data_IF_933816643119
#
_entry.id   IF_933816643119
#
_cell.length_a   1.000
_cell.length_b   1.000
_cell.length_c   1.000
_cell.angle_alpha   90.00
_cell.angle_beta   90.00
_cell.angle_gamma   90.00
#
_symmetry.space_group_name_H-M   'P 1'
#
loop_
_entity.id
_entity.type
_entity.pdbx_description
1 polymer ?
#
# COMPACT_ATOMS: atom_id res chain seq x y z
N UNK A 1 -21.51 -14.61 1.56
CA UNK A 1 -20.27 -14.01 1.53
C UNK A 1 -19.76 -14.82 0.27
N UNK A 2 -18.94 -13.46 -0.19
CA UNK A 2 -19.05 -13.71 -2.01
C UNK A 2 -17.29 -13.75 -1.65
N UNK A 3 -17.08 -15.13 -2.87
CA UNK A 3 -15.56 -15.87 -3.22
C UNK A 3 -15.30 -14.94 -3.91
N UNK A 4 -13.86 -15.46 -4.11
CA UNK A 4 -13.08 -15.26 -5.31
C UNK A 4 -14.00 -15.49 -6.77
N UNK A 5 -14.46 -17.01 -7.08
CA UNK A 5 -15.50 -16.86 -7.98
C UNK A 5 -16.27 -16.43 -8.33
N UNK A 6 -17.09 -15.37 -7.35
CA UNK A 6 -17.92 -14.46 -7.72
C UNK A 6 -17.03 -13.05 -8.20
N UNK A 7 -15.94 -12.86 -7.52
CA UNK A 7 -15.62 -11.43 -8.01
C UNK A 7 -15.27 -12.27 -9.65
N UNK A 8 -14.58 -13.33 -9.69
CA UNK A 8 -14.12 -13.85 -11.03
C UNK A 8 -15.31 -13.92 -12.15
N UNK A 9 -16.16 -14.33 -11.98
CA UNK A 9 -17.55 -14.23 -12.77
C UNK A 9 -18.04 -12.69 -12.75
N UNK A 10 -17.81 -11.78 -12.27
CA UNK A 10 -18.28 -10.38 -12.22
C UNK A 10 -17.24 -9.62 -13.25
N UNK A 11 -15.31 -9.75 -13.04
CA UNK A 11 -15.13 -9.96 -14.50
C UNK A 11 -15.21 -10.39 -15.51
N UNK A 12 -15.50 -11.48 -15.29
CA UNK A 12 -16.09 -12.21 -17.28
C UNK A 12 -17.25 -11.57 -17.18
N UNK A 13 -17.97 -10.85 -16.42
CA UNK A 13 -19.56 -10.65 -17.12
C UNK A 13 -19.11 -9.04 -17.61
N UNK A 14 -18.05 -8.13 -17.69
CA UNK A 14 -17.88 -6.90 -17.36
C UNK A 14 -16.98 -6.79 -18.77
N UNK A 15 -16.36 -5.78 -19.11
CA UNK A 15 -15.72 -5.27 -20.25
C UNK A 15 -14.84 -4.63 -20.05
N UNK A 16 -15.51 -2.61 -19.37
CA UNK A 16 -15.16 -1.95 -18.94
C UNK A 16 -14.48 -2.02 -17.47
N UNK A 17 -13.40 -2.18 -16.79
CA UNK A 17 -12.92 -2.03 -15.70
C UNK A 17 -12.27 -0.52 -15.58
N UNK A 18 -12.82 -0.51 -14.50
CA UNK A 18 -11.34 0.65 -13.71
C UNK A 18 -11.18 -0.29 -12.34
N UNK A 19 -9.31 0.00 -12.10
CA UNK A 19 -9.10 -0.35 -10.90
C UNK A 19 -8.85 0.80 -9.84
N UNK A 20 -9.17 0.52 -8.96
CA UNK A 20 -8.79 2.23 -7.82
C UNK A 20 -7.68 2.02 -6.75
N UNK A 21 -6.56 2.62 -6.82
CA UNK A 21 -5.48 2.53 -5.89
C UNK A 21 -6.02 4.07 -5.24
N UNK A 22 -6.19 3.63 -3.73
CA UNK A 22 -6.49 4.43 -2.36
C UNK A 22 -5.41 5.92 -2.96
N UNK A 23 -6.14 6.46 -2.12
CA UNK A 23 -4.98 8.02 -1.74
C UNK A 23 -3.97 7.65 -0.79
N UNK A 24 -2.96 8.62 -1.20
CA UNK A 24 -1.43 7.59 -0.72
C UNK A 24 -1.02 6.62 -0.89
N UNK A 25 -0.83 5.63 -1.64
CA UNK A 25 -1.27 4.67 -2.08
C UNK A 25 -0.07 4.05 -1.49
N UNK A 26 0.35 2.58 -1.31
CA UNK A 26 1.56 2.26 -0.96
C UNK A 26 1.58 0.71 -1.73
N UNK A 27 2.60 0.04 -0.76
CA UNK A 27 3.16 -1.14 -1.89
C UNK A 27 2.52 -2.22 -2.05
N UNK A 28 1.22 -2.25 -1.23
CA UNK A 28 0.14 -3.38 -1.47
C UNK A 28 -0.97 -2.95 -2.32
N UNK A 29 -1.37 -1.43 -2.24
CA UNK A 29 -1.61 -0.59 -2.91
C UNK A 29 -1.93 -0.77 -4.58
N UNK A 30 -0.30 -0.48 -5.05
CA UNK A 30 0.38 -0.11 -6.02
C UNK A 30 0.77 -1.95 -6.87
N UNK A 31 1.21 -2.38 -6.05
CA UNK A 31 1.20 -3.58 -6.01
C UNK A 31 0.05 -5.25 -6.93
N UNK A 32 -0.86 -4.82 -6.09
CA UNK A 32 -2.11 -5.52 -6.34
C UNK A 32 -3.04 -5.25 -7.14
N UNK A 33 -2.83 -3.31 -7.55
CA UNK A 33 -3.47 -2.95 -8.46
C UNK A 33 -2.91 -3.11 -10.00
N UNK A 34 -1.32 -3.20 -10.22
CA UNK A 34 -0.98 -3.13 -11.57
C UNK A 34 -0.90 -4.98 -11.85
N UNK A 35 -0.79 -6.03 -10.71
CA UNK A 35 -1.13 -7.17 -10.98
C UNK A 35 -2.36 -7.58 -11.27
N UNK A 36 -3.77 -7.13 -10.79
CA UNK A 36 -5.02 -6.88 -11.38
C UNK A 36 -4.97 -6.22 -12.77
N UNK A 37 -4.38 -5.16 -12.84
CA UNK A 37 -4.43 -4.95 -14.23
C UNK A 37 -4.14 -5.13 -15.31
N UNK A 38 -2.83 -5.85 -15.43
CA UNK A 38 -2.05 -6.66 -16.22
C UNK A 38 -3.01 -7.88 -16.53
N UNK A 39 -3.60 -9.01 -15.12
CA UNK A 39 -4.45 -9.71 -15.08
C UNK A 39 -5.49 -9.05 -15.99
N UNK A 40 -6.61 -8.47 -16.03
CA UNK A 40 -7.20 -8.13 -16.98
C UNK A 40 -7.16 -7.85 -18.12
N UNK A 41 -6.07 -7.18 -18.55
CA UNK A 41 -5.82 -7.24 -19.80
C UNK A 41 -5.45 -8.56 -20.45
N UNK A 42 -4.75 -9.21 -19.79
CA UNK A 42 -4.17 -10.35 -20.46
C UNK A 42 -5.41 -11.28 -20.89
N UNK A 43 -6.82 -11.33 -19.88
CA UNK A 43 -8.34 -12.11 -20.30
C UNK A 43 -8.82 -10.81 -21.60
N UNK A 44 -8.04 -9.77 -21.86
CA UNK A 44 -9.32 -9.30 -22.96
C UNK A 44 -9.71 -8.30 -22.64
N UNK A 45 -10.12 -8.02 -21.39
CA UNK A 45 -10.89 -6.51 -20.73
C UNK A 45 -9.97 -5.55 -21.03
N UNK A 46 -10.66 -4.28 -21.19
CA UNK A 46 -10.62 -3.16 -21.20
C UNK A 46 -10.33 -2.47 -20.17
N UNK A 47 -9.01 -2.64 -19.19
CA UNK A 47 -8.65 -1.83 -17.74
C UNK A 47 -7.80 -0.57 -18.00
N UNK A 48 -8.44 -0.01 -16.83
CA UNK A 48 -7.65 1.37 -16.52
C UNK A 48 -6.75 1.60 -15.25
N UNK A 49 -6.15 2.03 -14.92
CA UNK A 49 -5.80 2.17 -13.49
C UNK A 49 -5.71 3.74 -12.96
N UNK A 50 -6.80 4.07 -12.01
CA UNK A 50 -6.50 5.41 -11.21
C UNK A 50 -6.07 5.24 -10.15
N UNK A 51 -5.51 6.85 -9.79
CA UNK A 51 -4.98 6.43 -8.71
C UNK A 51 -4.27 8.28 -8.68
N UNK A 52 -5.43 9.04 -7.62
CA UNK A 52 -5.52 10.56 -7.22
C UNK A 52 -4.26 11.29 -6.95
N UNK A 53 -3.34 10.64 -6.10
CA UNK A 53 -1.93 10.90 -5.98
C UNK A 53 -0.96 10.49 -6.68
N UNK A 54 -0.97 9.83 -7.55
CA UNK A 54 -0.09 8.96 -8.26
C UNK A 54 0.72 8.11 -8.14
N UNK A 55 1.72 7.52 -8.53
CA UNK A 55 2.75 6.93 -7.73
C UNK A 55 3.37 7.56 -6.98
N UNK A 56 4.02 7.41 -6.38
CA UNK A 56 5.21 8.23 -4.70
C UNK A 56 6.64 8.24 -5.27
N UNK A 57 7.28 9.06 -4.98
CA UNK A 57 8.54 8.74 -5.57
C UNK A 57 9.66 7.43 -5.42
N UNK A 58 8.79 7.09 -4.06
CA UNK A 58 9.86 6.00 -3.94
C UNK A 58 9.89 4.78 -4.46
N UNK A 59 8.50 4.94 -5.49
CA UNK A 59 8.28 3.85 -6.28
C UNK A 59 8.00 3.88 -7.63
N UNK A 60 8.57 5.36 -7.80
CA UNK A 60 8.63 5.54 -9.73
C UNK A 60 9.32 4.57 -10.04
N UNK A 61 10.41 4.05 -9.85
CA UNK A 61 10.98 3.17 -10.83
C UNK A 61 10.90 1.98 -10.80
N UNK A 62 9.42 1.56 -9.82
CA UNK A 62 9.53 0.29 -10.10
C UNK A 62 7.65 0.08 -10.70
N UNK A 63 7.29 1.28 -11.16
CA UNK A 63 5.71 0.83 -11.61
C UNK A 63 6.04 2.14 -12.69
N UNK A 64 5.13 1.38 -13.91
CA UNK A 64 4.97 2.55 -14.88
C UNK A 64 4.03 3.34 -14.67
N UNK A 65 4.47 4.96 -14.42
CA UNK A 65 2.96 5.88 -14.30
C UNK A 65 2.57 6.52 -15.43
N UNK A 66 2.56 6.21 -17.00
CA UNK A 66 1.99 6.18 -17.88
C UNK A 66 0.87 4.98 -18.11
N UNK A 67 0.65 4.62 -17.05
CA UNK A 67 -0.60 3.52 -17.12
C UNK A 67 -1.62 3.74 -16.01
N UNK A 68 -1.25 4.97 -15.58
CA UNK A 68 -1.80 5.84 -14.80
C UNK A 68 -3.38 6.55 -15.97
N UNK A 69 -4.37 6.42 -15.15
CA UNK A 69 -5.51 7.01 -16.18
C UNK A 69 -6.15 8.36 -15.14
N UNK A 70 -6.73 9.16 -15.91
CA UNK A 70 -6.99 10.38 -15.48
C UNK A 70 -8.82 9.79 -14.54
N UNK A 71 -9.15 10.52 -13.28
CA UNK A 71 -10.77 9.61 -13.16
C UNK A 71 -11.44 10.33 -13.91
N UNK A 72 -12.44 8.97 -14.95
CA UNK A 72 -12.87 9.60 -16.50
C UNK A 72 -14.16 9.59 -15.56
N UNK A 73 -14.79 10.25 -15.53
CA UNK A 73 -16.86 10.58 -15.27
C UNK A 73 -17.31 10.01 -16.13
N UNK A 74 -16.43 8.99 -17.23
CA UNK A 74 -17.02 8.00 -17.64
C UNK A 74 -17.67 6.49 -16.88
N UNK A 75 -19.12 6.11 -17.28
CA UNK A 75 -19.72 4.80 -16.54
C UNK A 75 -18.94 3.79 -17.18
N UNK A 76 -18.15 3.05 -16.70
CA UNK A 76 -17.40 2.37 -16.72
C UNK A 76 -18.51 0.89 -16.05
N UNK A 77 -18.19 -0.46 -16.47
CA UNK A 77 -18.91 -1.32 -16.31
C UNK A 77 -18.70 -2.08 -14.85
N UNK A 78 -17.31 -2.30 -14.64
CA UNK A 78 -16.86 -2.19 -13.24
C UNK A 78 -16.07 -1.33 -12.57
N UNK A 79 -16.35 -0.89 -11.60
CA UNK A 79 -15.18 -0.09 -10.87
C UNK A 79 -15.02 -1.21 -9.61
N UNK A 80 -13.40 -1.40 -9.46
CA UNK A 80 -12.95 -2.07 -8.43
C UNK A 80 -11.89 -1.43 -7.75
N UNK A 81 -12.64 -0.89 -6.49
CA UNK A 81 -11.38 -0.48 -5.39
C UNK A 81 -10.57 -1.43 -4.35
N UNK A 82 -9.17 -1.66 -4.25
CA UNK A 82 -8.30 -2.20 -3.51
C UNK A 82 -7.82 -2.25 -2.33
N UNK A 83 -7.25 -2.59 -1.06
CA UNK A 83 -6.70 -2.58 -0.54
C UNK A 83 -7.73 -1.27 0.48
N UNK A 84 -8.41 -0.96 0.72
CA UNK A 84 -9.65 -0.21 1.00
C UNK A 84 -10.15 -0.10 1.58
N UNK A 85 -9.80 -0.05 2.90
CA UNK A 85 -11.41 -0.39 4.69
C UNK A 85 -11.88 0.64 4.43
N UNK A 86 -12.18 2.13 3.93
CA UNK A 86 -12.93 3.11 4.15
C UNK A 86 -12.98 3.94 2.81
N UNK A 87 -14.25 4.03 2.32
CA UNK A 87 -14.77 4.82 1.26
C UNK A 87 -14.07 6.13 1.26
N UNK A 88 -13.75 6.83 1.98
CA UNK A 88 -13.11 8.29 2.16
C UNK A 88 -11.73 8.48 1.53
N UNK A 89 -11.11 6.84 1.41
CA UNK A 89 -9.77 6.83 0.77
C UNK A 89 -9.59 6.43 -0.35
N UNK A 90 -10.89 6.35 -1.13
CA UNK A 90 -10.67 6.72 -2.77
C UNK A 90 -10.93 7.80 -2.76
N UNK A 91 -10.98 9.14 -2.39
CA UNK A 91 -10.94 10.30 -2.83
C UNK A 91 -12.40 10.89 -3.76
N UNK A 92 -11.71 11.25 -5.14
CA UNK A 92 -12.44 12.05 -6.23
C UNK A 92 -12.57 10.65 -6.58
N UNK A 93 -12.38 9.13 -6.87
CA UNK A 93 -12.99 8.51 -7.47
C UNK A 93 -14.10 7.95 -6.38
N UNK A 94 -14.69 8.00 -5.20
CA UNK A 94 -15.57 8.07 -4.72
C UNK A 94 -17.07 8.41 -5.32
N UNK A 95 -17.06 9.62 -6.08
CA UNK A 95 -18.16 9.91 -6.53
C UNK A 95 -18.44 9.16 -7.73
N UNK A 96 -17.50 8.58 -8.58
CA UNK A 96 -18.34 7.70 -9.58
C UNK A 96 -18.25 6.49 -9.08
N UNK A 97 -17.65 5.89 -8.38
CA UNK A 97 -17.62 4.56 -7.79
C UNK A 97 -18.61 4.42 -7.10
N UNK A 98 -19.52 4.85 -6.63
CA UNK A 98 -20.92 4.82 -6.22
C UNK A 98 -21.72 5.01 -7.35
N UNK A 99 -21.62 5.43 -8.70
CA UNK A 99 -22.43 5.18 -9.31
C UNK A 99 -22.58 4.37 -10.54
N UNK A 100 -21.08 3.40 -10.28
CA UNK A 100 -21.03 2.45 -11.65
C UNK A 100 -21.99 1.34 -10.80
N UNK A 101 -21.95 0.86 -12.84
CA UNK A 101 -23.05 -0.31 -12.49
C UNK A 101 -22.94 -1.51 -11.87
N UNK A 102 -21.40 -1.99 -11.63
CA UNK A 102 -20.57 -2.84 -10.46
C UNK A 102 -20.04 -2.17 -9.87
N UNK A 103 -19.87 -2.24 -8.40
CA UNK A 103 -18.91 -1.42 -7.82
C UNK A 103 -18.28 -2.88 -6.91
N UNK A 104 -16.90 -3.51 -6.84
CA UNK A 104 -16.61 -4.39 -6.09
C UNK A 104 -14.84 -3.60 -5.55
N UNK A 105 -14.95 -4.22 -3.89
CA UNK A 105 -14.32 -3.94 -2.70
C UNK A 105 -13.63 -5.16 -2.60
N UNK A 106 -12.20 -5.46 -2.96
CA UNK A 106 -11.22 -6.46 -2.74
C UNK A 106 -10.19 -5.86 -1.22
N UNK A 107 -9.98 -6.75 -0.44
CA UNK A 107 -9.29 -5.79 0.82
C UNK A 107 -9.09 -6.99 1.64
N UNK A 108 -8.18 -7.01 2.67
CA UNK A 108 -7.96 -8.04 3.96
C UNK A 108 -7.81 -7.37 5.21
N UNK A 109 -7.87 -5.18 5.48
CA UNK A 109 -8.34 -4.98 6.16
C UNK A 109 -9.65 -5.70 7.45
N UNK A 110 -9.33 -6.24 8.54
CA UNK A 110 -10.72 -5.88 9.80
C UNK A 110 -11.72 -5.29 10.02
N UNK A 111 -11.26 -4.03 9.53
CA UNK A 111 -12.14 -2.76 9.68
C UNK A 111 -12.68 -2.13 8.78
N UNK A 112 -12.70 -2.93 7.39
CA UNK A 112 -13.44 -2.30 5.80
C UNK A 112 -14.90 -2.21 6.48
N UNK A 113 -15.13 -1.07 5.53
CA UNK A 113 -16.68 -0.72 5.66
C UNK A 113 -17.70 -1.98 4.87
N UNK A 114 -17.11 -2.56 4.36
CA UNK A 114 -17.88 -3.19 2.85
C UNK A 114 -18.79 -2.18 2.61
N UNK A 115 -18.36 -1.35 1.47
CA UNK A 115 -19.14 0.14 1.81
C UNK A 115 -19.04 -0.25 -0.53
N UNK A 116 -18.83 -1.74 -0.85
CA UNK A 116 -18.86 -1.61 -2.52
C UNK A 116 -20.53 -2.32 -2.61
N UNK A 117 -21.21 -2.49 -3.77
CA UNK A 117 -22.15 -3.68 -4.24
C UNK A 117 -21.28 -5.02 -4.37
N UNK A 118 -20.29 -5.11 -4.15
CA UNK A 118 -19.81 -6.73 -4.20
C UNK A 118 -18.05 -6.40 -3.49
N UNK A 119 -18.67 -7.31 -2.27
CA UNK A 119 -17.40 -7.43 -0.96
C UNK A 119 -16.50 -8.24 -0.67
N UNK A 120 -15.07 -8.61 -1.06
CA UNK A 120 -14.34 -9.66 -0.86
C UNK A 120 -13.24 -9.03 -0.04
N UNK A 121 -13.82 -9.83 1.55
CA UNK A 121 -12.56 -9.16 2.26
C UNK A 121 -12.04 -10.87 3.05
N UNK A 122 -10.58 -10.81 2.90
CA UNK A 122 -10.08 -12.22 3.12
C UNK A 122 -8.83 -12.03 4.20
N UNK A 123 -8.61 -13.04 4.66
CA UNK A 123 -8.04 -12.79 5.90
C UNK A 123 -6.16 -13.52 4.52
N UNK A 124 -5.70 -12.71 4.75
CA UNK A 124 -4.64 -12.84 4.04
C UNK A 124 -3.36 -11.21 4.46
N UNK A 125 -2.57 -11.80 3.84
CA UNK A 125 -1.33 -10.87 4.45
C UNK A 125 -0.97 -9.73 3.56
N UNK A 126 -1.74 -9.92 2.32
CA UNK A 126 -2.22 -8.39 1.83
C UNK A 126 -3.31 -8.78 0.97
N UNK A 127 -3.62 -7.71 -0.49
CA UNK A 127 -4.49 -7.85 -1.11
C UNK A 127 -3.46 -8.25 -2.83
N UNK A 128 -2.34 -7.99 -2.59
CA UNK A 128 -1.18 -8.68 -3.14
C UNK A 128 -1.49 -10.41 -3.39
N UNK A 129 -1.58 -10.78 -2.04
CA UNK A 129 -1.79 -12.34 -1.77
C UNK A 129 -3.30 -12.48 -2.29
N UNK A 130 -4.15 -12.00 -2.40
CA UNK A 130 -5.56 -12.34 -2.89
C UNK A 130 -5.39 -12.19 -4.24
N UNK A 131 -5.10 -10.64 -5.26
CA UNK A 131 -4.71 -11.23 -6.74
C UNK A 131 -4.12 -12.46 -7.30
N UNK A 132 -2.99 -12.85 -6.68
CA UNK A 132 -1.79 -14.33 -6.89
C UNK A 132 -3.33 -15.50 -7.37
N UNK A 133 -4.09 -15.29 -5.94
CA UNK A 133 -4.61 -16.22 -6.01
C UNK A 133 -6.34 -16.55 -7.14
N UNK A 134 -6.61 -14.77 -7.49
CA UNK A 134 -7.75 -14.60 -8.25
C UNK A 134 -7.25 -14.74 -9.72
N UNK A 135 -5.78 -14.50 -9.72
CA UNK A 135 -4.79 -14.99 -11.49
C UNK A 135 -4.63 -16.27 -11.36
N UNK A 136 -4.75 -17.17 -10.30
CA UNK A 136 -4.50 -18.87 -10.49
C UNK A 136 -5.75 -19.15 -10.92
N UNK A 137 -6.84 -19.00 -10.52
CA UNK A 137 -8.67 -18.98 -10.82
C UNK A 137 -8.89 -18.60 -11.65
N UNK A 138 -8.26 -17.63 -12.52
CA UNK A 138 -8.30 -16.94 -13.88
C UNK A 138 -7.75 -18.13 -14.61
N UNK A 139 -6.64 -18.77 -14.30
CA UNK A 139 -5.56 -19.25 -15.25
C UNK A 139 -5.01 -18.45 -15.97
N UNK A 140 -4.72 -17.56 -15.37
CA UNK A 140 -3.33 -16.44 -15.75
C UNK A 140 -2.35 -16.93 -15.24
N UNK A 141 -1.18 -17.09 -16.32
CA UNK A 141 0.33 -16.84 -15.54
C UNK A 141 1.03 -16.05 -15.15
N UNK A 142 1.86 -16.01 -14.30
CA UNK A 142 2.38 -14.76 -13.89
C UNK A 142 3.84 -14.24 -15.06
N UNK A 143 4.11 -13.43 -15.24
CA UNK A 143 4.96 -12.80 -15.85
C UNK A 143 5.99 -12.08 -14.94
N UNK A 144 7.16 -11.66 -15.30
CA UNK A 144 8.13 -11.07 -14.54
C UNK A 144 7.52 -9.58 -13.90
N UNK A 145 6.89 -9.16 -14.87
CA UNK A 145 6.31 -7.58 -14.16
C UNK A 145 5.23 -8.14 -13.29
N UNK A 146 4.45 -8.89 -13.07
CA UNK A 146 3.52 -9.10 -12.65
C UNK A 146 3.99 -9.91 -10.87
N UNK A 147 4.96 -11.25 -11.40
CA UNK A 147 5.12 -11.22 -10.24
C UNK A 147 5.78 -10.33 -9.33
N UNK A 148 6.87 -9.29 -9.97
CA UNK A 148 7.21 -8.05 -9.18
C UNK A 148 6.49 -7.54 -9.02
N UNK A 149 5.00 -6.84 -9.33
CA UNK A 149 4.12 -6.24 -8.43
C UNK A 149 3.56 -6.85 -6.98
N UNK A 150 3.14 -8.24 -7.27
CA UNK A 150 2.68 -8.87 -6.47
C UNK A 150 3.72 -9.41 -4.99
N UNK A 151 5.21 -9.74 -5.37
CA UNK A 151 6.27 -9.31 -4.52
C UNK A 151 6.45 -7.92 -4.19
N UNK A 152 5.69 -7.08 -4.60
CA UNK A 152 6.01 -5.59 -3.64
C UNK A 152 4.84 -5.35 -3.09
N UNK A 153 3.80 -5.89 -3.52
CA UNK A 153 2.65 -6.22 -2.78
C UNK A 153 2.81 -6.95 -1.33
N UNK A 154 2.95 -8.08 -1.33
CA UNK A 154 3.30 -9.27 -0.09
C UNK A 154 4.54 -8.65 0.77
N UNK A 155 5.07 -8.01 0.34
CA UNK A 155 6.33 -7.96 0.82
C UNK A 155 6.68 -6.67 1.42
N UNK A 156 6.37 -5.58 1.60
CA UNK A 156 5.86 -4.70 2.27
C UNK A 156 4.72 -4.76 2.75
N UNK A 157 3.81 -4.69 2.77
CA UNK A 157 2.50 -5.18 3.49
C UNK A 157 2.97 -6.24 4.89
N UNK A 158 3.72 -7.21 4.62
CA UNK A 158 4.41 -8.16 5.44
C UNK A 158 5.53 -7.82 6.30
N UNK A 159 6.15 -6.05 6.10
CA UNK A 159 7.32 -5.71 6.89
C UNK A 159 8.42 -6.42 6.01
N UNK A 160 8.59 -7.02 4.90
CA UNK A 160 9.24 -7.78 4.47
C UNK A 160 9.62 -8.89 5.07
N UNK A 161 8.69 -9.99 5.31
CA UNK A 161 8.19 -10.78 6.11
C UNK A 161 8.94 -11.18 7.31
N UNK A 162 8.45 -10.08 8.33
CA UNK A 162 8.66 -9.98 9.52
C UNK A 162 7.70 -9.38 10.76
N UNK A 163 6.32 -9.28 9.92
CA UNK A 163 5.71 -8.82 10.47
C UNK A 163 4.47 -10.15 11.09
N UNK A 164 3.56 -9.81 12.26
CA UNK A 164 2.68 -10.90 12.61
C UNK A 164 1.53 -11.34 11.44
N UNK A 165 1.48 -10.82 10.37
CA UNK A 165 0.52 -10.93 8.86
C UNK A 165 1.42 -11.86 7.88
N UNK A 166 3.01 -12.34 8.32
CA UNK A 166 3.11 -12.99 7.66
C UNK A 166 3.11 -14.84 7.40
N UNK A 167 2.42 -15.20 6.84
CA UNK A 167 2.12 -16.68 6.58
C UNK A 167 2.86 -17.27 5.83
N UNK A 168 2.89 -18.93 6.34
CA UNK A 168 3.57 -19.95 5.17
C UNK A 168 3.22 -20.15 4.02
N UNK A 169 1.52 -19.15 3.82
CA UNK A 169 0.99 -19.25 2.40
C UNK A 169 1.23 -18.35 1.47
N UNK A 170 1.84 -16.73 2.02
CA UNK A 170 2.27 -16.39 1.76
C UNK A 170 3.91 -16.22 1.26
N UNK A 171 4.17 -17.04 1.95
CA UNK A 171 6.07 -16.97 1.49
C UNK A 171 5.76 -17.94 0.34
N UNK A 172 5.06 -19.28 0.70
CA UNK A 172 4.86 -20.12 -0.60
C UNK A 172 4.32 -19.29 -2.08
N UNK A 173 4.14 -18.49 -2.13
CA UNK A 173 3.46 -17.85 -3.07
C UNK A 173 4.32 -16.85 -3.80
N UNK A 174 5.49 -16.05 -2.85
CA UNK A 174 6.67 -15.43 -2.88
C UNK A 174 7.50 -16.54 -3.47
N UNK A 175 7.99 -17.57 -3.41
CA UNK A 175 8.87 -18.37 -3.33
C UNK A 175 8.35 -18.78 -5.03
N UNK A 176 7.17 -18.90 -5.44
CA UNK A 176 7.15 -19.10 -6.97
C UNK A 176 7.00 -17.96 -7.76
N UNK A 177 7.19 -16.68 -7.09
CA UNK A 177 7.64 -15.36 -8.27
C UNK A 177 8.84 -15.27 -8.01
N UNK A 178 9.77 -15.44 -7.37
CA UNK A 178 10.88 -14.75 -7.37
C UNK A 178 11.75 -15.33 -8.64
N UNK A 179 11.50 -16.72 -9.45
CA UNK A 179 12.16 -16.94 -10.44
C UNK A 179 11.62 -15.89 -11.13
N UNK A 180 11.14 -14.84 -11.68
CA UNK A 180 10.23 -13.85 -12.55
C UNK A 180 10.88 -12.80 -12.69
N UNK A 181 11.39 -12.48 -11.90
CA UNK A 181 12.29 -10.79 -12.01
C UNK A 181 13.35 -11.12 -11.23
N UNK A 182 13.83 -9.73 -11.19
CA UNK A 182 15.00 -9.65 -10.15
C UNK A 182 14.86 -8.83 -8.98
N UNK A 183 14.72 -9.81 -7.83
CA UNK A 183 14.28 -9.85 -6.42
C UNK A 183 15.14 -8.83 -6.04
N UNK A 184 16.87 -8.87 -6.21
CA UNK A 184 18.03 -8.34 -5.74
C UNK A 184 17.72 -6.56 -5.95
N UNK A 185 17.39 -6.39 -7.33
CA UNK A 185 17.01 -5.03 -7.59
C UNK A 185 15.65 -4.57 -7.04
N UNK A 186 14.72 -5.31 -7.15
CA UNK A 186 13.27 -5.38 -6.57
C UNK A 186 13.50 -4.56 -5.41
N UNK A 187 14.13 -5.33 -4.13
CA UNK A 187 14.59 -5.40 -2.75
C UNK A 187 15.44 -4.08 -2.28
N UNK A 188 16.49 -3.64 -3.46
CA UNK A 188 17.55 -3.04 -3.06
C UNK A 188 16.32 -1.93 -3.04
N UNK A 189 15.57 -0.97 -3.99
CA UNK A 189 14.99 -0.49 -4.47
C UNK A 189 13.69 0.03 -3.37
N UNK A 190 13.12 -1.07 -2.56
CA UNK A 190 12.24 -1.07 -1.65
C UNK A 190 12.72 -0.72 -0.49
N UNK A 191 13.91 -1.50 -0.07
CA UNK A 191 13.90 -1.69 1.34
C UNK A 191 15.58 -0.74 1.73
N UNK A 192 16.62 -0.61 0.58
CA UNK A 192 17.96 -0.53 0.87
C UNK A 192 18.24 0.92 0.30
N UNK A 193 17.33 1.48 -0.35
CA UNK A 193 17.44 2.87 -0.88
C UNK A 193 16.85 3.60 -0.05
N UNK A 194 17.31 4.95 0.02
CA UNK A 194 16.65 6.41 0.63
C UNK A 194 17.43 7.46 0.27
N UNK A 195 16.69 8.88 0.05
CA UNK A 195 17.44 9.68 -0.49
C UNK A 195 18.64 10.56 1.04
N UNK A 196 19.71 11.44 0.37
CA UNK A 196 20.40 12.01 1.19
C UNK A 196 19.63 12.96 2.13
N UNK A 197 18.34 13.14 1.63
CA UNK A 197 17.39 14.04 2.04
C UNK A 197 17.19 13.42 3.33
N UNK A 198 16.22 12.47 3.32
CA UNK A 198 15.15 11.25 4.39
C UNK A 198 16.55 10.85 5.24
N UNK A 199 17.95 11.22 4.81
CA UNK A 199 19.18 10.69 5.75
C UNK A 199 19.84 11.47 6.62
N UNK A 200 19.40 12.89 6.09
CA UNK A 200 20.05 13.98 6.89
C UNK A 200 18.66 14.07 8.14
N UNK A 201 17.24 14.51 7.66
CA UNK A 201 15.99 14.43 8.24
C UNK A 201 15.83 13.79 9.49
N UNK A 202 16.64 12.16 9.51
CA UNK A 202 17.04 10.83 10.44
C UNK A 202 17.68 11.93 11.14
N UNK A 203 18.75 11.98 10.77
CA UNK A 203 20.03 12.73 11.80
C UNK A 203 19.49 13.58 12.45
N UNK A 204 18.80 14.76 11.41
CA UNK A 204 18.01 15.91 12.83
C UNK A 204 17.28 15.35 13.91
N UNK A 205 16.24 14.47 13.48
CA UNK A 205 15.27 14.07 14.04
C UNK A 205 15.77 12.74 15.71
N UNK A 206 16.90 12.21 15.26
CA UNK A 206 17.67 11.27 16.42
C UNK A 206 18.68 12.30 17.14
N UNK A 207 18.85 13.26 16.67
CA UNK A 207 19.31 14.61 17.72
C UNK A 207 19.02 15.17 18.66
N UNK A 208 17.61 14.42 18.52
CA UNK A 208 16.78 15.33 19.21
C UNK A 208 15.89 13.95 19.93
N UNK A 209 15.72 12.84 19.41
CA UNK A 209 15.66 11.34 20.39
C UNK A 209 15.49 12.13 21.99
N UNK A 210 14.28 11.70 22.46
CA UNK A 210 14.17 11.68 24.05
C UNK A 210 13.30 10.63 24.29
N UNK A 211 14.00 10.08 25.71
CA UNK A 211 13.16 8.88 26.20
C UNK A 211 12.77 9.36 27.59
N UNK A 212 11.44 8.39 27.63
CA UNK A 212 10.51 8.97 28.69
C UNK A 212 10.04 7.63 29.56
N UNK A 213 9.52 7.55 30.74
CA UNK A 213 8.75 6.57 31.45
C UNK A 213 10.27 5.49 31.47
N UNK A 214 11.09 5.62 32.09
CA UNK A 214 12.30 4.82 32.14
C UNK A 214 12.31 4.37 30.79
N UNK A 215 12.44 4.64 29.71
CA UNK A 215 12.87 4.21 28.21
C UNK A 215 11.54 3.75 27.50
N UNK A 216 10.51 3.37 28.03
CA UNK A 216 9.24 2.51 27.57
C UNK A 216 8.38 3.40 26.29
N UNK A 217 9.12 4.89 26.19
CA UNK A 217 8.14 5.77 25.65
C UNK A 217 9.26 6.59 24.79
N UNK A 218 9.67 6.45 23.66
CA UNK A 218 10.56 6.94 22.88
C UNK A 218 9.94 8.37 21.60
N UNK A 219 10.43 9.60 21.80
CA UNK A 219 10.20 10.79 21.22
C UNK A 219 11.02 11.14 20.52
N UNK A 220 11.17 11.50 19.27
CA UNK A 220 11.52 12.08 18.13
C UNK A 220 11.10 13.52 17.32
N UNK A 221 11.43 14.61 17.23
CA UNK A 221 11.32 15.86 16.71
C UNK A 221 12.16 16.47 15.28
N UNK A 222 10.93 16.72 14.78
CA UNK A 222 11.53 17.61 13.51
C UNK A 222 10.78 18.65 13.47
N UNK A 223 11.84 19.98 13.24
CA UNK A 223 10.89 21.33 13.11
C UNK A 223 10.90 21.75 11.96
N UNK A 224 9.61 22.72 11.93
CA UNK A 224 9.57 23.00 10.37
C UNK A 224 10.59 23.66 9.70
N UNK A 225 11.79 24.13 9.79
CA UNK A 225 12.87 24.99 10.07
C UNK A 225 13.85 23.89 9.36
N UNK A 226 13.97 22.67 10.04
CA UNK A 226 14.79 21.37 9.39
C UNK A 226 13.80 21.01 7.86
N UNK A 227 12.56 21.16 7.93
CA UNK A 227 12.39 20.55 6.29
C UNK A 227 12.77 21.65 6.00
N UNK A 228 12.52 23.24 6.48
CA UNK A 228 12.62 23.96 5.14
C UNK A 228 13.92 23.69 4.38
N UNK A 229 14.79 23.77 5.31
CA UNK A 229 16.67 23.97 4.56
C UNK A 229 17.17 22.80 3.91
N UNK A 230 16.45 21.61 4.14
CA UNK A 230 16.61 20.74 3.36
C UNK A 230 15.91 20.21 2.01
N UNK A 231 15.07 21.36 1.75
CA UNK A 231 13.81 20.99 0.83
C UNK A 231 13.08 20.20 1.19
N UNK A 232 12.77 19.56 2.27
CA UNK A 232 11.78 18.05 1.79
C UNK A 232 10.49 18.54 1.96
N UNK A 233 9.79 17.36 1.61
CA UNK A 233 8.24 17.00 1.75
C UNK A 233 7.78 16.12 3.02
N UNK A 234 6.65 16.37 3.18
CA UNK A 234 5.96 15.65 4.33
C UNK A 234 5.64 14.01 4.07
N UNK A 235 6.98 13.66 2.37
CA UNK A 235 6.53 12.19 2.09
C UNK A 235 8.28 11.49 2.40
N UNK A 236 9.47 12.92 2.46
CA UNK A 236 10.19 12.55 2.94
C UNK A 236 10.47 12.58 4.52
N UNK A 237 9.46 11.96 4.95
CA UNK A 237 9.73 12.03 6.40
C UNK A 237 8.68 10.43 6.96
N UNK A 238 8.89 9.72 6.19
CA UNK A 238 7.89 7.88 6.17
C UNK A 238 9.19 7.24 7.00
N UNK A 239 8.17 6.57 7.49
CA UNK A 239 9.32 5.69 8.32
C UNK A 239 10.49 6.18 9.62
N UNK A 240 10.49 7.72 9.58
CA UNK A 240 11.38 8.36 10.82
C UNK A 240 10.98 7.66 12.47
N UNK A 241 9.47 7.59 12.63
CA UNK A 241 9.11 6.96 13.72
C UNK A 241 9.60 5.81 14.42
N UNK A 242 9.66 4.73 13.21
CA UNK A 242 10.29 3.50 13.30
C UNK A 242 11.78 3.69 13.72
N UNK A 243 12.83 3.86 13.87
CA UNK A 243 13.75 4.65 14.76
C UNK A 243 13.91 5.10 15.92
N UNK A 244 12.96 5.55 16.56
CA UNK A 244 12.69 5.43 18.29
C UNK A 244 11.74 3.85 18.23
N UNK A 245 11.21 3.56 17.66
CA UNK A 245 10.42 2.48 17.89
C UNK A 245 11.50 1.03 17.98
N UNK A 246 12.71 1.07 17.46
CA UNK A 246 13.73 0.33 17.27
C UNK A 246 14.31 0.15 18.59
N UNK A 247 14.40 1.09 19.16
CA UNK A 247 15.56 0.94 20.68
C UNK A 247 14.77 0.20 21.53
N UNK A 248 15.46 -1.09 22.03
CA UNK A 248 15.01 -2.07 22.57
C UNK A 248 14.40 -2.07 23.86
N UNK A 249 14.44 -0.88 24.79
CA UNK A 249 13.29 -0.77 25.50
C UNK A 249 11.71 -0.47 25.35
N UNK A 250 12.05 0.60 24.34
CA UNK A 250 10.66 1.38 23.65
C UNK A 250 9.61 0.57 23.44
N UNK A 251 8.56 1.05 24.14
CA UNK A 251 7.04 0.00 24.18
C UNK A 251 6.21 0.95 23.09
N UNK A 252 6.27 2.24 23.37
CA UNK A 252 5.92 3.45 22.41
C UNK A 252 6.88 4.17 21.79
N UNK A 253 6.59 4.31 20.11
CA UNK A 253 6.88 5.67 19.58
C UNK A 253 6.50 6.71 19.58
N UNK A 254 6.71 7.80 19.55
CA UNK A 254 6.10 9.56 19.21
C UNK A 254 7.46 10.22 18.28
N UNK A 255 6.80 10.46 17.05
CA UNK A 255 7.02 11.56 15.88
C UNK A 255 6.35 12.56 15.92
N UNK A 256 7.09 13.72 16.24
CA UNK A 256 6.44 14.80 16.65
C UNK A 256 6.93 15.54 15.07
N UNK A 257 6.19 16.41 14.30
CA UNK A 257 6.41 16.77 12.80
C UNK A 257 5.68 18.25 13.07
N UNK A 258 6.36 19.58 13.25
CA UNK A 258 5.83 20.48 13.23
C UNK A 258 5.43 20.64 11.57
N UNK A 259 3.73 21.05 11.33
CA UNK A 259 3.21 21.74 9.79
C UNK A 259 2.82 23.20 10.01
N UNK A 260 2.48 23.69 9.06
CA UNK A 260 2.39 25.06 9.43
C UNK A 260 1.01 25.97 10.28
N UNK A 261 0.91 24.84 10.27
CA UNK A 261 -0.40 25.19 11.27
C UNK A 261 -1.41 24.27 12.73
N UNK A 262 0.25 23.36 13.12
CA UNK A 262 0.10 22.90 14.45
C UNK A 262 1.62 21.81 14.31
N UNK A 263 1.12 20.36 14.93
CA UNK A 263 2.05 19.21 15.06
C UNK A 263 1.33 18.46 14.88
N UNK A 264 1.92 17.63 13.45
CA UNK A 264 1.69 16.13 13.33
C UNK A 264 2.07 15.41 13.98
N UNK A 265 1.06 14.42 14.71
CA UNK A 265 2.00 13.16 15.68
C UNK A 265 1.94 12.39 14.89
N UNK A 266 2.64 11.04 14.87
CA UNK A 266 2.67 10.11 14.30
C UNK A 266 3.06 8.95 15.55
N UNK A 267 2.57 7.87 15.89
CA UNK A 267 2.40 6.96 17.21
C UNK A 267 2.24 5.09 16.65
N UNK A 268 3.37 4.77 17.35
CA UNK A 268 3.77 3.62 17.08
C UNK A 268 3.82 2.96 18.19
N UNK A 269 3.87 1.76 18.42
CA UNK A 269 3.94 0.62 19.31
C UNK A 269 4.14 -0.31 19.32
N UNK A 270 5.30 -1.26 20.04
CA UNK A 270 5.50 -2.67 20.08
C UNK A 270 4.59 -3.30 20.79
N UNK A 271 4.40 -4.86 20.36
CA UNK A 271 3.79 -5.68 20.79
C UNK A 271 1.78 -5.25 20.85
N UNK A 272 1.35 -6.02 21.86
CA UNK A 272 -0.42 -5.20 21.95
C UNK A 272 -0.83 -4.07 22.36
N UNK A 273 -0.04 -2.99 22.41
CA UNK A 273 -0.53 -1.38 22.95
C UNK A 273 -1.13 -0.93 21.98
N UNK A 274 -2.30 -0.76 22.24
CA UNK A 274 -3.21 0.31 21.00
C UNK A 274 -2.96 1.87 21.44
N UNK A 275 -2.37 2.16 19.95
CA UNK A 275 -2.21 3.56 20.05
C UNK A 275 -2.76 4.32 18.81
N UNK A 276 -3.84 3.42 18.04
CA UNK A 276 -4.66 4.20 17.06
C UNK A 276 -5.81 5.05 17.60
N UNK A 277 -6.38 6.25 17.42
CA UNK A 277 -7.21 7.43 17.29
C UNK A 277 -8.16 7.26 16.86
#
# INVERSE_FOLDING_TARGET
MNGLPEILRAIEDSSDILVIAHIQPDGDTLGSSFALLNMLRRIGKRARLYSEDGIPRKYCELFPADALSQPDESAFDMMIALDCADKSRLGKAWKPFKKAKLSVNIDHHVTNERFAKLNYIAEASSVGEIIFELMRQAGVEQDGDSARYLYIAISTDTGNFTYSNTSSKCLLYVSELVELFDLRETADILFRRRSLVLTRLIARALSRLELYDEGNIAVVTLLADDMKELGASGADCENIVDFAREIEETKIAVFLREVNNGVKVSLRSKGDLDVGA
#
